data_IF_661420313070
#
_entry.id   IF_661420313070
#
_cell.length_a   1.000
_cell.length_b   1.000
_cell.length_c   1.000
_cell.angle_alpha   90.00
_cell.angle_beta   90.00
_cell.angle_gamma   90.00
#
_symmetry.space_group_name_H-M   'P 1'
#
loop_
_entity.id
_entity.type
_entity.pdbx_description
1 polymer ?
#
# COMPACT_ATOMS: atom_id res chain seq x y z
N UNK A 1 -3.23 -16.69 25.75
CA UNK A 1 -2.77 -15.69 24.21
C UNK A 1 -3.01 -14.32 24.20
N UNK A 2 -2.26 -13.56 23.69
CA UNK A 2 -2.58 -11.89 24.08
C UNK A 2 -3.65 -11.29 23.61
N UNK A 3 -4.49 -10.32 23.92
CA UNK A 3 -5.48 -9.46 23.48
C UNK A 3 -5.58 -9.47 22.28
N UNK A 4 -6.24 -9.36 21.30
CA UNK A 4 -6.37 -8.96 19.85
C UNK A 4 -7.35 -8.42 19.70
N UNK A 5 -6.36 -7.05 18.94
CA UNK A 5 -7.50 -5.83 18.72
C UNK A 5 -7.81 -5.84 17.20
N UNK A 6 -8.89 -5.96 16.81
CA UNK A 6 -9.13 -6.14 15.56
C UNK A 6 -8.95 -4.45 14.74
N UNK A 7 -8.55 -4.36 13.92
CA UNK A 7 -9.05 -2.97 13.19
C UNK A 7 -9.77 -3.27 11.76
N UNK A 8 -10.91 -2.81 11.27
CA UNK A 8 -11.58 -3.02 10.01
C UNK A 8 -10.99 -2.09 8.84
N UNK A 9 -10.80 -2.70 8.09
CA UNK A 9 -10.73 -1.72 6.54
C UNK A 9 -11.48 -0.39 6.67
N UNK A 10 -13.00 0.00 7.15
CA UNK A 10 -13.31 1.64 7.16
C UNK A 10 -12.56 1.79 8.63
N UNK A 11 -12.70 1.41 9.42
CA UNK A 11 -11.85 2.21 10.63
C UNK A 11 -10.82 2.26 10.41
N UNK A 12 -9.70 2.10 9.96
CA UNK A 12 -8.14 2.20 9.17
C UNK A 12 -8.05 3.14 8.56
N UNK A 13 -8.93 3.46 7.86
CA UNK A 13 -9.19 4.83 6.62
C UNK A 13 -9.49 5.81 7.77
N UNK A 14 -10.56 5.60 8.21
CA UNK A 14 -11.12 6.92 9.40
C UNK A 14 -10.15 7.46 10.22
N UNK A 15 -9.20 6.48 10.66
CA UNK A 15 -8.04 6.53 11.84
C UNK A 15 -6.83 7.29 11.27
N UNK A 16 -6.74 7.03 9.82
CA UNK A 16 -5.78 7.44 8.88
C UNK A 16 -6.20 8.36 8.47
N UNK A 17 -7.07 9.23 8.49
CA UNK A 17 -7.80 10.41 7.97
C UNK A 17 -7.85 11.57 9.58
N UNK A 18 -8.12 10.76 10.58
CA UNK A 18 -7.88 11.69 12.08
C UNK A 18 -6.64 12.04 11.99
N UNK A 19 -5.38 10.87 11.65
CA UNK A 19 -4.02 11.50 12.00
C UNK A 19 -3.80 11.92 11.19
N UNK A 20 -4.55 12.25 9.88
CA UNK A 20 -4.36 13.59 8.85
C UNK A 20 -4.36 14.51 9.30
N UNK A 21 -6.05 14.84 9.97
CA UNK A 21 -6.39 15.86 10.92
C UNK A 21 -4.99 16.39 11.49
N UNK A 22 -4.87 15.52 12.96
CA UNK A 22 -3.79 15.71 14.01
C UNK A 22 -2.48 16.05 13.66
N UNK A 23 -2.07 16.25 12.58
CA UNK A 23 -0.87 16.29 11.92
C UNK A 23 -1.08 17.77 11.10
N UNK A 24 -2.22 17.67 10.94
CA UNK A 24 -2.46 19.31 9.83
C UNK A 24 -2.52 20.61 11.00
N UNK A 25 -3.20 19.92 11.96
CA UNK A 25 -3.71 20.77 13.18
C UNK A 25 -2.51 21.23 14.21
N UNK A 26 -1.02 20.64 13.68
CA UNK A 26 0.17 21.29 14.73
C UNK A 26 0.76 22.19 13.97
N UNK A 27 -0.56 22.50 12.90
CA UNK A 27 0.63 23.30 11.53
C UNK A 27 1.87 22.95 10.64
N UNK A 28 1.81 21.51 10.76
CA UNK A 28 3.02 20.98 10.05
C UNK A 28 2.17 20.80 8.61
N UNK A 29 2.79 21.28 7.78
CA UNK A 29 2.52 20.81 6.25
C UNK A 29 3.97 20.59 5.83
N UNK A 30 4.02 19.45 5.08
CA UNK A 30 5.31 18.79 4.84
C UNK A 30 5.24 19.28 3.54
N UNK A 31 6.29 19.16 2.75
CA UNK A 31 6.64 18.84 1.56
C UNK A 31 6.83 17.28 1.10
N UNK A 32 7.48 16.46 1.98
CA UNK A 32 8.02 15.20 1.85
C UNK A 32 7.16 14.40 3.11
N UNK A 33 6.50 13.32 2.30
CA UNK A 33 6.23 12.07 3.45
C UNK A 33 6.84 10.57 2.70
N UNK A 34 7.05 9.89 3.96
CA UNK A 34 7.54 8.79 3.44
C UNK A 34 6.32 7.47 4.72
N UNK A 35 5.92 6.63 3.78
CA UNK A 35 5.15 5.54 4.20
C UNK A 35 6.06 4.54 4.46
N UNK A 36 6.37 3.87 5.74
CA UNK A 36 7.55 2.65 5.94
C UNK A 36 6.35 1.41 5.38
N UNK A 37 7.09 0.49 4.57
CA UNK A 37 6.19 -0.47 3.94
C UNK A 37 6.34 -1.69 4.63
N UNK A 38 5.68 -2.41 4.73
CA UNK A 38 4.39 -2.28 4.38
C UNK A 38 3.13 -1.17 5.20
N UNK A 39 2.53 -2.05 6.20
CA UNK A 39 1.69 -1.42 6.77
C UNK A 39 1.67 0.47 7.02
N UNK A 40 2.21 1.06 7.11
CA UNK A 40 2.68 2.64 7.06
C UNK A 40 1.99 2.61 5.63
N UNK A 41 1.76 2.25 4.83
CA UNK A 41 1.12 2.62 3.40
C UNK A 41 0.03 2.93 3.22
N UNK A 42 -0.98 1.93 3.75
CA UNK A 42 -2.16 2.14 3.55
C UNK A 42 -2.57 3.22 4.61
N UNK A 43 -2.22 3.62 6.07
CA UNK A 43 -1.91 4.78 6.43
C UNK A 43 -2.08 6.13 5.91
N UNK A 44 -0.65 6.10 5.48
CA UNK A 44 -0.39 7.44 4.29
C UNK A 44 -1.03 7.32 3.40
N UNK A 45 -2.10 6.63 2.80
CA UNK A 45 -3.07 6.63 1.46
C UNK A 45 -4.01 7.71 2.23
N UNK A 46 -4.32 7.57 3.65
CA UNK A 46 -5.55 8.32 4.32
C UNK A 46 -4.94 9.60 4.52
N UNK A 47 -3.59 9.70 5.38
CA UNK A 47 -3.01 10.57 5.49
C UNK A 47 -2.81 11.70 4.68
N UNK A 48 -2.28 11.23 3.22
CA UNK A 48 -1.98 12.18 1.95
C UNK A 48 -3.38 12.43 1.28
N UNK A 49 -4.67 11.65 1.57
CA UNK A 49 -6.03 12.15 1.18
C UNK A 49 -6.24 13.15 1.64
N UNK A 50 -6.03 12.96 3.27
CA UNK A 50 -6.54 14.49 4.20
C UNK A 50 -5.96 15.54 3.62
N UNK A 51 -4.68 15.98 3.58
CA UNK A 51 -3.41 17.15 3.41
C UNK A 51 -4.13 17.60 2.16
N UNK A 52 -4.45 16.74 0.95
CA UNK A 52 -4.79 17.41 -0.18
C UNK A 52 -6.28 17.78 -0.31
N UNK A 53 -6.82 17.13 0.76
CA UNK A 53 -8.25 17.91 0.82
C UNK A 53 -8.11 19.29 1.37
N UNK A 54 -7.24 19.57 1.76
CA UNK A 54 -7.24 20.83 3.13
C UNK A 54 -6.07 21.92 1.56
N UNK A 55 -5.82 21.47 0.62
CA UNK A 55 -5.07 22.22 -0.27
C UNK A 55 -3.41 21.99 -0.11
N UNK A 56 -3.32 20.98 0.20
CA UNK A 56 -1.86 20.48 0.95
C UNK A 56 -0.92 19.39 0.00
N UNK A 57 -0.30 19.87 -1.19
CA UNK A 57 0.09 18.39 -2.07
C UNK A 57 1.49 17.97 -1.60
N UNK A 58 1.75 16.64 -0.98
CA UNK A 58 2.88 16.15 -0.05
C UNK A 58 3.34 14.92 -1.80
N UNK A 59 4.69 15.07 -1.67
CA UNK A 59 5.20 14.00 -2.57
C UNK A 59 5.70 13.32 -1.19
N UNK A 60 4.53 12.01 -1.48
CA UNK A 60 4.82 11.10 -0.47
C UNK A 60 5.04 9.65 -1.35
N UNK A 61 5.72 9.00 -0.72
CA UNK A 61 6.85 7.93 -1.32
C UNK A 61 6.79 7.01 -0.33
N UNK A 62 7.10 5.41 -0.70
CA UNK A 62 7.15 4.33 0.33
C UNK A 62 9.02 3.81 0.29
N UNK A 63 9.01 3.78 1.40
CA UNK A 63 10.24 3.04 1.58
C UNK A 63 10.22 1.37 2.21
N UNK A 64 10.84 0.50 1.55
CA UNK A 64 11.07 -0.53 2.21
C UNK A 64 11.98 -0.72 3.40
N UNK A 65 11.87 -1.49 4.54
CA UNK A 65 13.14 -1.92 5.39
C UNK A 65 13.38 -3.01 5.76
N UNK A 66 14.99 -3.41 5.39
CA UNK A 66 14.95 -4.93 5.75
C UNK A 66 16.01 -4.91 7.12
N UNK A 67 15.30 -5.82 8.11
CA UNK A 67 16.48 -5.78 9.27
C UNK A 67 17.22 -6.74 8.64
N UNK A 68 18.91 -6.84 8.94
CA UNK A 68 19.99 -8.05 8.71
C UNK A 68 20.32 -7.92 10.54
N UNK A 69 19.88 -9.49 10.64
CA UNK A 69 21.15 -10.64 11.87
C UNK A 69 22.17 -10.45 11.11
N UNK A 70 23.38 -9.82 11.69
CA UNK A 70 24.89 -10.15 11.27
C UNK A 70 25.06 -11.16 12.48
N UNK A 71 26.40 -11.46 12.13
CA UNK A 71 26.87 -12.47 13.06
C UNK A 71 27.40 -12.10 14.59
N UNK A 72 27.33 -10.92 14.65
CA UNK A 72 27.22 -9.81 16.02
C UNK A 72 25.90 -9.18 16.31
N UNK A 73 25.45 -9.48 17.28
CA UNK A 73 24.41 -9.75 17.65
C UNK A 73 23.78 -7.81 17.84
N UNK A 74 23.49 -6.99 16.27
CA UNK A 74 22.78 -6.12 16.33
C UNK A 74 22.05 -5.97 15.18
N UNK A 75 20.76 -6.25 15.23
CA UNK A 75 20.03 -5.96 13.97
C UNK A 75 20.14 -4.72 13.09
N UNK A 76 20.72 -4.79 11.86
CA UNK A 76 20.92 -3.30 11.42
C UNK A 76 19.89 -3.87 10.35
N UNK A 77 19.13 -2.55 10.45
CA UNK A 77 18.07 -1.99 9.98
C UNK A 77 18.47 -1.62 8.28
N UNK A 78 18.40 -1.93 7.20
CA UNK A 78 18.43 -1.31 5.92
C UNK A 78 17.39 -0.78 5.26
N UNK A 79 17.49 0.80 4.90
CA UNK A 79 16.55 1.42 4.82
C UNK A 79 16.84 1.68 2.70
N UNK A 80 15.69 0.96 2.19
CA UNK A 80 15.78 0.67 0.66
C UNK A 80 14.78 1.84 0.04
N UNK A 81 14.97 2.16 -0.81
CA UNK A 81 13.96 3.66 -2.04
C UNK A 81 13.67 4.70 -1.48
N UNK A 82 15.02 5.19 -0.45
CA UNK A 82 15.32 6.11 0.17
C UNK A 82 16.38 6.83 -0.75
N UNK A 83 16.93 7.11 -1.89
CA UNK A 83 17.63 7.37 -2.38
C UNK A 83 16.71 8.79 -2.93
N UNK A 84 15.68 8.49 -3.47
CA UNK A 84 15.62 9.77 -4.08
C UNK A 84 15.02 10.91 -3.49
N UNK A 85 14.30 10.73 -1.95
CA UNK A 85 13.86 11.25 -0.74
C UNK A 85 15.83 12.23 -0.91
N UNK A 86 16.54 11.63 -0.24
CA UNK A 86 17.94 12.42 0.03
C UNK A 86 18.36 13.34 -1.28
N UNK A 87 17.79 12.96 -2.35
CA UNK A 87 18.26 13.79 -3.30
C UNK A 87 17.26 14.65 -3.47
N UNK A 88 15.96 14.65 -2.93
CA UNK A 88 15.08 16.01 -3.10
C UNK A 88 14.63 16.74 -2.33
N UNK A 89 15.25 16.61 -0.96
CA UNK A 89 15.10 17.12 0.21
C UNK A 89 16.04 18.40 0.80
N UNK A 90 15.35 19.38 0.88
CA UNK A 90 15.85 20.76 1.68
C UNK A 90 15.54 21.18 3.11
N UNK A 91 16.90 22.11 3.75
CA UNK A 91 16.79 21.89 5.39
C UNK A 91 15.30 23.04 5.69
N UNK A 92 14.27 23.28 4.91
CA UNK A 92 13.20 24.17 4.81
C UNK A 92 11.99 23.44 4.39
N UNK A 93 12.11 22.43 4.14
CA UNK A 93 11.14 21.21 3.86
C UNK A 93 10.78 20.60 5.43
N UNK A 94 9.59 20.23 5.33
CA UNK A 94 9.27 19.41 5.83
C UNK A 94 9.04 18.02 5.76
N UNK A 95 9.61 17.16 6.89
CA UNK A 95 9.42 15.49 6.09
C UNK A 95 8.79 14.97 7.41
N UNK A 96 7.43 13.98 6.98
CA UNK A 96 6.63 13.58 7.56
C UNK A 96 6.87 12.28 7.03
N UNK A 97 7.11 11.19 8.42
CA UNK A 97 7.21 9.70 8.16
C UNK A 97 6.47 9.15 8.82
N UNK A 98 5.55 8.09 8.07
CA UNK A 98 3.90 7.09 8.62
C UNK A 98 4.46 5.83 8.23
N UNK A 99 3.79 5.46 9.53
CA UNK A 99 3.71 3.97 10.06
C UNK A 99 2.22 3.53 10.49
N UNK A 100 2.05 2.64 10.59
CA UNK A 100 0.89 1.87 11.09
C UNK A 100 1.13 2.06 13.06
N UNK A 101 2.27 1.60 13.24
CA UNK A 101 2.41 1.41 15.03
C UNK A 101 3.50 2.00 14.78
N UNK A 102 3.72 2.65 16.12
CA UNK A 102 5.28 2.62 16.57
C UNK A 102 5.61 2.10 17.92
N UNK A 103 6.32 0.84 17.53
CA UNK A 103 6.69 0.21 18.91
C UNK A 103 7.96 0.39 19.86
N UNK A 104 9.21 0.21 18.98
CA UNK A 104 11.12 0.56 19.84
C UNK A 104 11.33 1.89 18.94
N UNK A 105 10.76 2.07 17.61
CA UNK A 105 11.46 3.21 17.13
C UNK A 105 12.64 2.93 16.13
N UNK A 106 13.27 1.75 16.37
CA UNK A 106 14.40 1.61 15.94
C UNK A 106 14.17 1.66 14.62
N UNK A 107 13.45 1.02 13.83
CA UNK A 107 13.17 1.39 12.11
C UNK A 107 12.81 3.20 11.97
N UNK A 108 12.23 3.93 13.06
CA UNK A 108 12.32 5.12 12.14
C UNK A 108 13.79 5.76 12.60
N UNK A 109 14.59 5.41 13.53
CA UNK A 109 15.52 5.88 14.40
C UNK A 109 16.77 5.46 13.03
N UNK A 110 16.73 4.69 12.39
CA UNK A 110 17.66 4.02 11.15
C UNK A 110 17.53 4.86 10.31
N UNK A 111 16.06 5.05 9.57
CA UNK A 111 15.59 6.11 8.85
C UNK A 111 16.31 7.57 9.37
N UNK A 112 15.90 8.01 10.33
CA UNK A 112 16.62 9.01 10.55
C UNK A 112 18.03 9.76 10.19
N UNK A 113 18.76 8.27 11.19
CA UNK A 113 20.69 8.40 11.03
C UNK A 113 20.84 8.25 9.41
N UNK A 114 20.00 7.39 8.55
CA UNK A 114 20.63 7.32 7.16
C UNK A 114 20.63 8.68 6.42
N UNK A 115 19.01 9.43 6.85
CA UNK A 115 19.29 10.61 6.13
C UNK A 115 19.99 11.76 7.14
N UNK A 116 20.28 11.82 7.93
CA UNK A 116 21.10 12.95 8.45
C UNK A 116 22.92 12.85 7.82
N UNK A 117 23.19 11.16 7.40
CA UNK A 117 24.47 10.80 7.06
C UNK A 117 24.48 11.24 5.47
N UNK A 118 23.64 11.01 5.14
CA UNK A 118 23.60 11.35 3.29
C UNK A 118 22.96 12.39 2.78
N UNK A 119 22.04 13.16 3.27
CA UNK A 119 21.57 14.23 2.89
C UNK A 119 22.45 15.63 3.61
N UNK A 120 22.94 15.06 4.69
CA UNK A 120 24.06 16.49 5.56
C UNK A 120 23.19 17.75 5.81
N UNK A 121 23.95 18.94 5.14
CA UNK A 121 23.38 19.93 5.36
C UNK A 121 21.71 19.96 4.89
N UNK A 122 21.38 19.42 3.57
CA UNK A 122 20.46 19.26 3.20
C UNK A 122 19.13 18.30 3.99
N UNK A 123 19.41 18.00 5.03
CA UNK A 123 18.65 17.67 6.04
C UNK A 123 17.04 18.34 6.59
N UNK A 124 15.87 18.00 6.35
CA UNK A 124 14.87 18.77 6.41
C UNK A 124 15.19 18.97 8.22
N UNK A 125 14.87 20.08 8.68
CA UNK A 125 15.36 21.01 10.14
C UNK A 125 13.87 20.54 10.58
N UNK A 126 12.39 20.37 9.86
CA UNK A 126 11.31 19.58 11.02
C UNK A 126 11.30 17.97 10.22
N UNK A 127 11.45 17.32 10.95
CA UNK A 127 11.24 15.67 10.89
C UNK A 127 9.65 15.09 11.93
N UNK A 128 8.47 14.84 11.72
CA UNK A 128 7.69 14.21 12.43
C UNK A 128 7.42 13.29 11.68
N UNK A 129 6.93 12.00 12.86
CA UNK A 129 6.36 11.21 12.51
C UNK A 129 4.47 10.80 12.68
N UNK A 130 3.73 10.01 11.96
CA UNK A 130 2.58 9.75 12.36
C UNK A 130 2.20 8.68 12.67
N UNK A 131 1.82 8.19 13.40
CA UNK A 131 1.37 6.76 13.44
C UNK A 131 -0.01 6.30 14.00
N UNK A 132 -0.84 5.60 13.43
CA UNK A 132 -2.30 5.37 14.37
C UNK A 132 -1.98 4.87 16.05
N UNK A 133 -1.41 3.37 15.88
CA UNK A 133 -1.31 2.80 17.38
C UNK A 133 0.28 3.44 17.61
N UNK A 134 0.72 3.38 19.26
CA UNK A 134 1.93 3.62 20.02
C UNK A 134 2.15 2.95 21.15
N UNK A 135 2.60 1.65 21.37
CA UNK A 135 3.30 0.66 22.43
C UNK A 135 4.31 1.53 23.82
N UNK A 136 3.37 2.57 24.35
CA UNK A 136 4.47 3.32 25.21
C UNK A 136 5.75 2.93 25.86
N UNK A 137 5.18 1.46 26.51
CA UNK A 137 5.96 1.09 27.16
C UNK A 137 7.29 0.15 26.39
N UNK A 138 7.18 0.01 25.52
CA UNK A 138 7.84 -0.74 24.24
C UNK A 138 8.68 0.64 24.01
N UNK A 139 8.79 1.84 23.70
CA UNK A 139 9.67 2.81 23.19
C UNK A 139 11.00 2.90 23.47
N UNK A 140 11.90 2.85 22.72
CA UNK A 140 13.01 3.04 22.87
C UNK A 140 14.01 4.37 22.49
N UNK A 141 13.86 4.62 21.33
CA UNK A 141 13.87 5.96 20.61
C UNK A 141 13.16 7.37 20.95
N UNK A 142 12.87 8.37 21.50
CA UNK A 142 12.43 9.66 22.18
C UNK A 142 13.06 10.87 20.57
N UNK A 143 13.84 10.41 19.89
CA UNK A 143 14.69 11.38 19.24
C UNK A 143 14.14 11.98 18.29
N UNK A 144 12.47 12.37 17.89
CA UNK A 144 12.00 12.83 16.90
C UNK A 144 10.47 13.00 17.46
N UNK A 145 10.00 13.99 17.06
CA UNK A 145 8.24 14.47 17.41
C UNK A 145 7.30 13.46 17.00
N UNK A 146 6.73 12.69 17.81
CA UNK A 146 5.52 11.65 16.86
C UNK A 146 4.11 12.01 17.30
N UNK A 147 3.27 11.99 16.66
CA UNK A 147 2.23 12.27 16.90
C UNK A 147 1.15 10.63 16.71
N UNK A 148 0.54 10.42 17.88
CA UNK A 148 0.14 9.12 17.76
C UNK A 148 -1.27 9.23 17.86
N UNK A 149 -2.45 8.20 17.36
CA UNK A 149 -3.65 8.23 17.35
C UNK A 149 -4.26 7.92 18.80
N UNK A 150 -3.12 6.12 19.10
CA UNK A 150 -4.10 5.80 20.31
C UNK A 150 -2.91 5.07 20.70
N UNK A 151 -2.93 4.94 22.31
CA UNK A 151 -2.09 4.46 22.67
C UNK A 151 -2.30 3.10 23.40
N UNK A 152 -1.66 1.75 23.34
CA UNK A 152 -2.39 0.72 22.96
C UNK A 152 -1.27 -0.05 24.19
N UNK A 153 -1.05 -1.28 24.98
CA UNK A 153 -0.82 -2.19 26.17
C UNK A 153 0.37 -2.83 24.80
N UNK A 154 1.43 -3.00 25.66
CA UNK A 154 2.23 -3.87 25.31
C UNK A 154 2.42 -4.66 24.45
N UNK A 155 1.33 -5.61 25.14
CA UNK A 155 1.18 -7.11 24.98
C UNK A 155 -0.02 -7.18 24.20
N UNK A 156 -0.91 -6.12 23.75
CA UNK A 156 -1.63 -5.79 22.67
C UNK A 156 -1.26 -6.15 21.36
N UNK A 157 -1.84 -7.47 20.72
CA UNK A 157 -1.71 -7.76 19.43
C UNK A 157 -2.57 -7.00 18.45
N UNK A 158 -2.08 -6.18 17.52
CA UNK A 158 -3.04 -5.32 16.34
C UNK A 158 -3.08 -6.12 15.54
N UNK A 159 -4.27 -6.47 15.06
CA UNK A 159 -4.60 -7.44 13.89
C UNK A 159 -5.79 -6.37 12.48
N UNK A 160 -4.17 -6.08 11.67
CA UNK A 160 -4.86 -4.69 10.67
C UNK A 160 -5.45 -5.67 9.63
N UNK A 161 -6.07 -4.95 8.73
CA UNK A 161 -6.74 -5.17 7.70
C UNK A 161 -6.54 -6.26 6.76
N UNK A 162 -5.07 -5.66 6.38
CA UNK A 162 -3.66 -6.07 5.54
C UNK A 162 -3.23 -7.31 5.72
N UNK A 163 -3.47 -8.19 7.07
CA UNK A 163 -2.99 -8.94 7.56
C UNK A 163 -3.30 -10.34 7.53
N UNK A 164 -3.20 -11.30 7.14
CA UNK A 164 -4.46 -13.16 7.39
C UNK A 164 -2.73 -14.07 7.73
N UNK A 165 -1.37 -13.42 7.74
CA UNK A 165 -0.95 -14.78 7.96
C UNK A 165 -0.27 -14.95 9.39
N UNK A 166 -0.49 -13.75 10.13
CA UNK A 166 -0.31 -14.15 11.99
C UNK A 166 -1.61 -15.06 11.99
N UNK A 167 -2.89 -15.11 11.79
CA UNK A 167 -4.14 -15.42 11.99
C UNK A 167 -4.04 -16.85 11.53
N UNK A 168 -3.17 -17.26 10.53
CA UNK A 168 -3.39 -18.66 10.41
C UNK A 168 -2.63 -19.78 11.00
N UNK A 169 -3.76 -20.78 11.68
CA UNK A 169 -3.86 -21.62 12.53
C UNK A 169 -3.54 -22.94 12.00
N UNK A 170 -3.35 -24.31 13.16
CA UNK A 170 -2.95 -25.36 12.33
C UNK A 170 -4.81 -25.81 12.36
N UNK A 171 -5.90 -25.01 12.98
CA UNK A 171 -7.28 -25.41 13.07
C UNK A 171 -7.57 -25.77 11.58
N UNK A 172 -8.43 -26.53 10.87
CA UNK A 172 -9.06 -26.51 9.79
C UNK A 172 -10.30 -25.71 9.60
N UNK A 173 -10.72 -24.98 10.52
CA UNK A 173 -11.65 -24.32 10.54
C UNK A 173 -11.53 -22.37 10.93
N UNK A 174 -10.04 -22.10 10.76
CA UNK A 174 -9.18 -21.23 10.86
C UNK A 174 -10.31 -20.03 11.97
N UNK A 175 -10.98 -20.17 13.14
CA UNK A 175 -11.34 -19.12 13.64
C UNK A 175 -11.21 -18.17 14.13
N UNK A 176 -10.11 -17.93 14.02
CA UNK A 176 -9.49 -16.65 13.85
C UNK A 176 -9.30 -15.36 12.53
N UNK A 177 -9.56 -16.09 11.62
CA UNK A 177 -9.83 -15.59 10.40
C UNK A 177 -11.29 -15.05 10.14
N UNK A 178 -12.40 -16.62 10.81
CA UNK A 178 -13.50 -15.96 10.64
C UNK A 178 -14.23 -15.06 11.54
N UNK A 179 -13.43 -14.89 12.92
CA UNK A 179 -13.59 -13.70 13.49
C UNK A 179 -13.31 -12.35 13.01
N UNK A 180 -11.97 -11.99 12.28
CA UNK A 180 -11.54 -11.03 11.90
C UNK A 180 -12.80 -11.16 10.60
N UNK A 181 -13.11 -11.55 10.08
CA UNK A 181 -14.07 -11.28 8.84
C UNK A 181 -14.42 -12.81 8.32
N UNK A 182 -16.15 -12.97 8.11
CA UNK A 182 -16.77 -14.19 7.91
C UNK A 182 -16.46 -14.41 6.13
N UNK A 183 -16.86 -13.18 5.87
CA UNK A 183 -16.42 -12.95 4.12
C UNK A 183 -15.33 -12.95 3.29
N UNK A 184 -14.25 -12.73 4.29
CA UNK A 184 -12.74 -13.17 4.15
C UNK A 184 -12.85 -14.77 4.37
N UNK A 185 -13.16 -15.16 5.19
CA UNK A 185 -13.26 -17.11 5.54
C UNK A 185 -13.66 -18.06 4.10
N UNK A 186 -14.98 -17.46 4.19
CA UNK A 186 -15.96 -18.01 2.95
C UNK A 186 -14.66 -17.77 1.83
N UNK A 187 -14.11 -16.34 1.23
CA UNK A 187 -13.62 -16.47 -0.03
C UNK A 187 -12.64 -16.94 -0.11
N UNK A 188 -11.72 -17.36 0.76
CA UNK A 188 -10.63 -18.56 0.93
C UNK A 188 -10.49 -20.00 0.89
N UNK A 189 -12.25 -20.18 0.78
CA UNK A 189 -12.74 -21.45 0.84
C UNK A 189 -13.78 -22.07 -0.12
N UNK A 190 -14.32 -20.83 -0.88
CA UNK A 190 -14.88 -20.84 -2.21
C UNK A 190 -14.37 -21.25 -3.35
N UNK A 191 -12.89 -21.20 -3.43
CA UNK A 191 -12.09 -21.15 -4.57
C UNK A 191 -12.32 -20.29 -5.27
N UNK A 192 -11.62 -19.67 -6.77
CA UNK A 192 -11.66 -18.89 -7.61
C UNK A 192 -12.96 -19.14 -8.22
N UNK A 193 -13.22 -17.54 -9.07
CA UNK A 193 -14.66 -17.05 -9.29
C UNK A 193 -13.87 -17.09 -10.87
N UNK A 194 -14.95 -17.15 -11.43
CA UNK A 194 -14.59 -16.25 -12.98
C UNK A 194 -15.18 -14.68 -13.19
N UNK A 195 -14.66 -13.55 -13.32
CA UNK A 195 -14.62 -12.41 -13.15
C UNK A 195 -16.45 -11.48 -13.76
N UNK A 196 -16.96 -11.10 -12.82
CA UNK A 196 -17.96 -10.72 -12.82
C UNK A 196 -18.00 -9.33 -13.46
N UNK A 197 -19.43 -9.35 -14.59
CA UNK A 197 -20.24 -7.90 -15.30
C UNK A 197 -20.27 -7.01 -13.81
N UNK A 198 -19.68 -5.51 -14.06
CA UNK A 198 -20.82 -4.45 -13.08
C UNK A 198 -20.76 -3.71 -13.93
N UNK A 199 -22.67 -3.18 -13.88
CA UNK A 199 -22.64 -1.83 -14.20
C UNK A 199 -22.78 -1.11 -13.54
N UNK A 200 -21.35 0.22 -13.88
CA UNK A 200 -21.59 1.19 -12.70
C UNK A 200 -22.87 2.17 -12.71
N UNK A 201 -23.34 2.79 -12.00
CA UNK A 201 -24.25 4.02 -11.89
C UNK A 201 -23.31 5.01 -12.30
N UNK A 202 -24.28 5.99 -13.26
CA UNK A 202 -23.64 7.34 -13.33
C UNK A 202 -24.07 8.37 -12.45
N UNK A 203 -23.00 9.57 -12.27
CA UNK A 203 -22.02 9.36 -13.06
C UNK A 203 -20.66 8.81 -12.32
N UNK A 204 -20.87 7.89 -11.11
CA UNK A 204 -19.79 7.12 -10.45
C UNK A 204 -20.10 6.38 -9.25
N UNK A 205 -19.33 5.04 -9.04
CA UNK A 205 -19.67 4.29 -8.03
C UNK A 205 -18.35 4.22 -6.79
N UNK A 206 -18.40 5.06 -5.66
CA UNK A 206 -17.73 4.72 -4.45
C UNK A 206 -17.77 2.92 -4.10
N UNK A 207 -16.47 2.98 -3.86
CA UNK A 207 -16.03 1.49 -3.42
C UNK A 207 -15.60 1.63 -1.41
N UNK A 208 -16.66 1.06 -0.86
CA UNK A 208 -16.03 0.62 0.61
C UNK A 208 -14.91 0.02 0.72
N UNK A 209 -14.08 0.54 1.76
CA UNK A 209 -12.64 -0.12 2.03
C UNK A 209 -13.11 -2.01 1.94
N UNK A 210 -13.47 -2.70 2.85
CA UNK A 210 -14.05 -3.91 3.20
C UNK A 210 -14.34 -4.58 1.48
N UNK A 211 -15.01 -3.72 0.45
CA UNK A 211 -15.24 -4.37 -0.76
C UNK A 211 -13.76 -4.25 -1.53
N UNK A 212 -13.11 -3.61 -1.11
CA UNK A 212 -11.93 -3.49 -1.63
C UNK A 212 -11.00 -4.31 -1.32
N UNK A 213 -10.95 -5.08 -0.03
CA UNK A 213 -10.12 -5.46 0.85
C UNK A 213 -10.65 -7.00 -0.03
N UNK A 214 -11.91 -7.39 0.27
CA UNK A 214 -12.66 -8.74 -0.06
C UNK A 214 -12.59 -8.96 -1.71
N UNK A 215 -12.70 -8.08 -2.49
CA UNK A 215 -11.81 -8.30 -4.27
C UNK A 215 -10.68 -8.06 -4.05
N UNK A 216 -9.64 -7.93 -3.65
CA UNK A 216 -8.22 -8.08 -3.08
C UNK A 216 -8.08 -9.60 -2.84
N UNK A 217 -8.46 -10.23 -1.70
CA UNK A 217 -8.50 -11.20 -1.23
C UNK A 217 -9.07 -12.47 -2.23
N UNK A 218 -10.10 -12.09 -3.18
CA UNK A 218 -10.55 -13.31 -4.16
C UNK A 218 -9.96 -13.10 -5.35
N UNK A 219 -8.90 -11.97 -5.45
CA UNK A 219 -7.95 -12.16 -7.00
C UNK A 219 -6.50 -12.78 -5.90
N UNK A 220 -5.87 -12.49 -4.60
CA UNK A 220 -5.42 -13.71 -4.43
C UNK A 220 -5.68 -15.05 -4.62
N UNK A 221 -6.65 -15.43 -3.93
CA UNK A 221 -6.80 -16.89 -4.63
C UNK A 221 -7.09 -17.43 -5.79
N UNK A 222 -7.57 -16.58 -6.80
CA UNK A 222 -7.59 -16.72 -8.47
C UNK A 222 -6.11 -16.62 -8.87
N UNK A 223 -5.63 -16.09 -8.44
CA UNK A 223 -4.06 -15.92 -8.74
C UNK A 223 -3.07 -17.51 -8.26
N UNK A 224 -3.04 -17.44 -7.07
CA UNK A 224 -3.07 -19.03 -6.57
C UNK A 224 -3.16 -20.27 -7.45
N UNK A 225 -4.42 -20.74 -7.36
CA UNK A 225 -4.99 -21.48 -8.44
C UNK A 225 -4.61 -21.32 -9.82
N UNK A 226 -3.83 -20.52 -10.50
CA UNK A 226 -3.37 -20.62 -11.67
C UNK A 226 -2.20 -21.53 -11.43
N UNK A 227 -2.20 -22.62 -11.92
CA UNK A 227 -1.12 -23.60 -12.37
C UNK A 227 0.19 -23.04 -13.22
N UNK A 228 0.04 -21.98 -14.02
CA UNK A 228 0.70 -21.91 -15.26
C UNK A 228 1.26 -20.61 -14.99
N UNK A 229 1.14 -20.29 -13.47
CA UNK A 229 1.98 -18.77 -13.44
C UNK A 229 2.10 -18.31 -11.80
N UNK A 230 3.10 -18.66 -10.98
CA UNK A 230 3.57 -18.17 -9.80
C UNK A 230 4.39 -17.45 -9.60
N UNK A 231 4.01 -16.07 -8.96
CA UNK A 231 4.70 -15.09 -8.93
C UNK A 231 6.45 -15.17 -7.88
N UNK A 232 6.91 -14.51 -8.30
CA UNK A 232 8.46 -14.79 -7.12
C UNK A 232 8.85 -13.34 -7.30
N UNK A 233 7.89 -12.46 -7.43
CA UNK A 233 7.42 -11.02 -7.22
C UNK A 233 6.31 -10.40 -7.12
N UNK A 234 5.98 -9.81 -6.36
CA UNK A 234 4.38 -8.56 -6.26
C UNK A 234 5.04 -7.35 -6.26
N UNK A 235 4.92 -7.09 -7.70
CA UNK A 235 4.75 -5.31 -7.69
C UNK A 235 3.63 -4.26 -7.10
N UNK A 236 3.02 -3.81 -6.17
CA UNK A 236 2.24 -3.05 -5.94
C UNK A 236 2.31 -1.84 -6.62
N UNK A 237 1.65 -1.24 -7.78
CA UNK A 237 1.92 0.14 -8.08
C UNK A 237 0.97 1.26 -7.49
N UNK A 238 1.98 2.22 -6.48
CA UNK A 238 1.01 3.31 -6.02
C UNK A 238 0.76 4.53 -6.65
N UNK A 239 -0.30 4.68 -6.56
CA UNK A 239 -1.08 4.46 -4.96
C UNK A 239 -1.97 3.64 -4.91
N UNK A 240 -3.05 3.22 -6.25
CA UNK A 240 -4.22 2.10 -6.02
C UNK A 240 -3.57 0.68 -6.02
N UNK A 241 -2.99 0.09 -6.70
CA UNK A 241 -1.96 -1.18 -6.32
C UNK A 241 -1.87 -1.50 -5.29
N UNK A 242 -1.67 -0.81 -4.33
CA UNK A 242 -0.90 -0.51 -2.52
C UNK A 242 -2.52 -1.70 -1.66
N UNK A 243 -3.81 -0.91 -1.98
CA UNK A 243 -4.85 -0.88 -1.56
C UNK A 243 -5.12 -2.63 -1.63
N UNK A 244 -4.63 -2.84 -3.08
CA UNK A 244 -5.12 -4.12 -3.78
C UNK A 244 -4.09 -4.94 -3.67
N UNK A 245 -2.98 -4.70 -3.79
CA UNK A 245 -1.50 -6.03 -3.43
C UNK A 245 -1.34 -6.55 -1.73
N UNK A 246 -2.02 -5.21 -0.99
CA UNK A 246 -1.76 -6.32 0.28
C UNK A 246 -2.65 -7.22 0.95
N UNK A 247 -3.87 -7.14 0.37
CA UNK A 247 -4.51 -8.34 1.09
C UNK A 247 -4.64 -9.65 0.04
N UNK A 248 -4.47 -9.16 -1.29
CA UNK A 248 -3.95 -10.38 -2.37
C UNK A 248 -2.71 -11.06 -1.99
N UNK A 249 -1.88 -10.49 -1.67
CA UNK A 249 -0.87 -11.08 -0.69
C UNK A 249 -0.70 -12.44 0.39
N UNK A 250 -1.36 -11.46 1.13
CA UNK A 250 -1.98 -12.40 2.06
C UNK A 250 -2.60 -13.04 2.12
N UNK A 251 -3.98 -13.56 1.25
CA UNK A 251 -4.31 -14.67 0.50
C UNK A 251 -3.40 -15.54 0.26
N UNK A 252 -2.87 -14.85 -0.56
CA UNK A 252 -1.69 -16.24 -1.58
C UNK A 252 -0.86 -16.45 -0.46
N UNK A 253 -0.41 -16.34 0.37
CA UNK A 253 0.14 -16.38 1.60
C UNK A 253 -0.21 -17.44 2.52
N UNK A 254 -1.81 -17.67 2.57
CA UNK A 254 -2.75 -17.98 3.13
C UNK A 254 -2.81 -19.73 2.57
N UNK A 255 -3.17 -19.27 0.85
CA UNK A 255 -3.30 -20.32 0.45
C UNK A 255 -2.28 -21.25 0.19
N UNK A 256 -0.98 -20.53 -0.04
CA UNK A 256 0.21 -21.35 0.00
C UNK A 256 0.21 -22.15 1.38
N UNK A 257 0.22 -22.10 2.61
CA UNK A 257 0.55 -21.95 4.11
C UNK A 257 -0.50 -23.28 4.22
N UNK A 258 -1.64 -23.28 3.83
CA UNK A 258 -2.80 -24.37 3.67
C UNK A 258 -2.96 -26.00 2.71
N UNK A 259 -2.39 -25.30 1.27
CA UNK A 259 -2.27 -25.89 0.18
C UNK A 259 -1.37 -26.47 -0.76
N UNK A 260 0.39 -25.50 -0.20
CA UNK A 260 1.28 -25.61 -1.12
C UNK A 260 2.68 -25.37 -0.29
N UNK A 261 2.80 -25.89 1.07
CA UNK A 261 3.90 -25.08 1.94
C UNK A 261 5.26 -25.08 1.52
N UNK A 262 5.53 -25.66 0.46
CA UNK A 262 6.84 -26.26 -0.14
C UNK A 262 7.10 -24.78 -1.10
N UNK A 263 6.11 -24.02 -1.67
CA UNK A 263 6.28 -22.99 -2.42
C UNK A 263 7.14 -21.70 -1.68
N UNK A 264 8.11 -21.16 -2.48
CA UNK A 264 8.70 -19.97 -2.36
C UNK A 264 7.83 -18.58 -1.83
N UNK A 265 7.45 -18.32 -1.17
CA UNK A 265 6.95 -17.22 -0.75
C UNK A 265 7.30 -15.73 -2.21
N UNK A 266 6.26 -14.78 -2.69
CA UNK A 266 6.73 -13.95 -3.10
C UNK A 266 7.18 -12.40 -2.45
N UNK A 267 8.57 -12.25 -2.65
CA UNK A 267 8.62 -11.16 -2.51
C UNK A 267 7.58 -9.93 -3.07
N UNK A 268 7.37 -8.93 -1.91
CA UNK A 268 6.39 -8.18 -2.07
C UNK A 268 6.33 -6.60 -1.98
N UNK A 269 6.79 -5.68 -2.74
CA UNK A 269 6.97 -4.13 -2.60
C UNK A 269 6.27 -3.19 -3.54
N UNK A 270 5.79 -2.27 -3.15
CA UNK A 270 5.64 -0.91 -3.96
C UNK A 270 6.67 -0.09 -4.33
N UNK A 271 6.25 0.37 -5.93
CA UNK A 271 6.75 0.86 -6.77
C UNK A 271 6.03 2.22 -6.94
N UNK A 272 6.54 3.73 -7.06
CA UNK A 272 5.60 4.56 -7.38
C UNK A 272 5.19 5.27 -9.08
N UNK A 273 4.50 4.63 -9.10
CA UNK A 273 4.23 5.37 -10.87
C UNK A 273 3.67 6.91 -10.92
N UNK A 274 3.22 7.86 -9.60
CA UNK A 274 2.96 8.77 -10.00
C UNK A 274 3.90 9.53 -10.26
N UNK A 275 3.34 10.60 -11.65
CA UNK A 275 4.55 11.76 -11.55
C UNK A 275 4.70 12.90 -10.28
N UNK A 276 5.90 12.77 -9.79
CA UNK A 276 6.09 14.00 -8.68
C UNK A 276 6.26 15.21 -9.49
N UNK A 277 5.15 16.01 -8.51
CA UNK A 277 5.06 17.35 -9.11
C UNK A 277 6.50 18.25 -8.97
N UNK A 278 7.57 17.90 -8.95
CA UNK A 278 9.07 18.52 -8.72
C UNK A 278 10.09 17.71 -9.39
N UNK A 279 9.91 16.23 -10.18
CA UNK A 279 10.94 16.12 -11.13
C UNK A 279 10.51 15.90 -12.53
N UNK A 280 10.92 17.12 -13.68
CA UNK A 280 11.01 16.43 -14.88
C UNK A 280 11.06 15.28 -15.60
N UNK A 281 11.89 14.41 -15.17
CA UNK A 281 11.99 13.17 -15.13
C UNK A 281 11.20 12.18 -14.24
N UNK A 282 10.22 11.32 -14.63
CA UNK A 282 9.81 10.60 -14.45
C UNK A 282 10.04 9.27 -14.09
N UNK A 283 10.79 8.95 -12.42
CA UNK A 283 11.77 8.25 -12.19
C UNK A 283 10.68 7.08 -10.81
N UNK A 284 10.31 5.88 -11.38
CA UNK A 284 9.66 5.32 -10.95
C UNK A 284 10.43 4.65 -9.38
N UNK A 285 10.21 4.71 -8.35
CA UNK A 285 10.82 4.98 -7.05
C UNK A 285 10.71 3.54 -6.82
N UNK A 286 11.62 2.39 -5.89
CA UNK A 286 11.62 1.51 -5.72
C UNK A 286 12.27 0.49 -6.86
N UNK A 287 12.58 0.88 -8.14
CA UNK A 287 13.26 0.19 -9.00
C UNK A 287 14.13 -0.74 -8.88
N UNK A 288 15.39 0.19 -8.47
CA UNK A 288 16.92 0.40 -7.96
C UNK A 288 16.85 -1.57 -7.17
N UNK A 289 15.87 -1.42 -6.53
CA UNK A 289 15.72 -3.42 -5.85
C UNK A 289 15.39 -3.81 -6.46
N UNK A 290 14.04 -3.83 -7.27
CA UNK A 290 14.10 -4.53 -8.54
C UNK A 290 15.11 -5.10 -9.28
N UNK A 291 15.60 -3.99 -9.59
CA UNK A 291 16.98 -4.74 -10.59
C UNK A 291 17.97 -5.32 -9.65
N UNK A 292 18.81 -5.21 -8.56
CA UNK A 292 19.22 -6.52 -7.80
C UNK A 292 19.00 -8.00 -7.99
N UNK A 293 17.38 -8.03 -7.66
CA UNK A 293 16.69 -8.89 -7.30
C UNK A 293 15.97 -10.25 -8.29
N UNK A 294 15.92 -9.18 -9.17
CA UNK A 294 14.93 -9.94 -10.38
C UNK A 294 16.01 -10.65 -11.18
N UNK A 295 15.73 -12.03 -11.12
CA UNK A 295 16.77 -12.69 -11.84
C UNK A 295 15.61 -13.12 -13.27
N UNK A 296 16.23 -13.66 -14.50
CA UNK A 296 15.60 -14.04 -15.40
C UNK A 296 14.72 -14.67 -15.64
N UNK A 297 14.37 -15.82 -14.88
CA UNK A 297 13.98 -16.82 -14.44
C UNK A 297 12.52 -16.23 -13.68
N UNK A 298 12.68 -15.33 -12.58
CA UNK A 298 11.59 -14.68 -11.63
C UNK A 298 10.26 -14.22 -12.63
N UNK A 299 9.23 -14.78 -11.87
CA UNK A 299 7.75 -14.49 -12.09
C UNK A 299 7.54 -13.54 -11.74
N UNK A 300 7.14 -11.82 -12.18
CA UNK A 300 6.55 -10.55 -11.64
C UNK A 300 5.62 -10.48 -11.96
N UNK A 301 4.55 -10.61 -11.29
CA UNK A 301 3.41 -9.96 -10.87
C UNK A 301 3.08 -8.20 -10.91
N UNK A 302 2.59 -7.77 -11.53
CA UNK A 302 2.44 -6.03 -11.28
C UNK A 302 0.83 -6.43 -10.47
N UNK A 303 0.24 -5.38 -9.89
CA UNK A 303 -0.74 -5.54 -8.97
C UNK A 303 -1.39 -3.57 -9.17
N UNK A 304 -2.23 -3.33 -10.12
CA UNK A 304 -3.12 -2.44 -9.88
C UNK A 304 -4.51 -2.10 -9.45
N UNK A 305 -5.02 -1.05 -8.78
CA UNK A 305 -6.10 -1.17 -8.47
C UNK A 305 -7.34 -0.86 -9.66
N UNK A 306 -7.33 -0.46 -10.64
CA UNK A 306 -8.34 -0.56 -11.84
C UNK A 306 -7.38 -0.70 -13.03
N UNK A 307 -7.63 -1.75 -13.71
CA UNK A 307 -6.93 -1.64 -14.91
C UNK A 307 -7.96 -0.63 -16.29
N UNK A 308 -6.95 0.64 -16.62
CA UNK A 308 -8.41 1.37 -17.79
C UNK A 308 -7.42 1.05 -19.14
N UNK A 309 -7.33 1.58 -19.52
CA UNK A 309 -5.81 2.04 -20.81
C UNK A 309 -5.00 1.66 -20.92
N UNK A 310 -4.36 1.07 -19.30
CA UNK A 310 -3.05 0.27 -19.47
C UNK A 310 -2.15 1.54 -18.97
N UNK A 311 -2.18 2.49 -19.42
CA UNK A 311 -0.97 3.26 -19.39
C UNK A 311 -0.19 3.00 -18.51
N UNK A 312 -0.47 3.66 -17.14
CA UNK A 312 0.45 3.35 -16.00
C UNK A 312 0.55 2.09 -15.30
N UNK A 313 0.57 0.55 -16.01
CA UNK A 313 0.78 -0.53 -15.95
C UNK A 313 1.95 -0.36 -17.05
N UNK A 314 1.89 -0.36 -18.50
CA UNK A 314 2.76 -0.65 -19.62
C UNK A 314 4.01 0.16 -18.86
N UNK A 315 3.70 1.62 -18.81
CA UNK A 315 5.00 2.58 -18.37
C UNK A 315 5.43 2.08 -17.31
N UNK A 316 5.13 1.02 -16.18
CA UNK A 316 5.95 0.21 -15.14
C UNK A 316 6.96 -0.65 -15.96
N UNK A 317 6.03 -1.38 -17.03
CA UNK A 317 6.87 -2.37 -17.69
C UNK A 317 7.67 -2.00 -18.11
N UNK A 318 7.42 -1.08 -19.04
CA UNK A 318 8.34 -0.75 -19.79
C UNK A 318 9.77 0.02 -18.91
N UNK A 319 9.92 0.59 -18.19
CA UNK A 319 10.46 1.09 -17.13
C UNK A 319 11.26 -0.51 -16.49
N UNK A 320 10.71 -1.40 -15.52
CA UNK A 320 11.26 -2.84 -15.51
C UNK A 320 12.00 -2.92 -16.80
N UNK A 321 11.65 -3.37 -17.75
CA UNK A 321 12.56 -3.92 -18.68
C UNK A 321 13.93 -3.03 -19.28
N UNK A 322 13.91 -1.92 -19.04
CA UNK A 322 14.95 -0.81 -19.53
C UNK A 322 15.90 -0.75 -17.57
N UNK A 323 15.44 -1.10 -16.73
CA UNK A 323 16.34 -1.83 -16.08
C UNK A 323 16.86 -2.64 -15.44
N UNK A 324 16.14 -3.79 -15.92
CA UNK A 324 16.39 -5.37 -15.59
C UNK A 324 16.91 -5.88 -17.13
N UNK A 325 17.13 -4.82 -18.11
CA UNK A 325 17.30 -5.33 -19.23
C UNK A 325 17.46 -6.96 -20.05
N UNK A 326 17.94 -7.95 -19.77
CA UNK A 326 18.38 -9.30 -20.29
C UNK A 326 17.53 -9.92 -19.08
N UNK A 327 17.17 -9.57 -17.73
CA UNK A 327 16.79 -10.02 -16.71
C UNK A 327 14.91 -10.20 -17.12
N UNK A 328 14.81 -9.43 -17.72
CA UNK A 328 12.91 -9.48 -17.63
C UNK A 328 12.70 -10.07 -18.81
N UNK A 329 11.88 -11.19 -19.07
CA UNK A 329 11.27 -11.59 -19.72
C UNK A 329 9.47 -11.53 -19.94
N UNK A 330 9.23 -11.04 -20.93
CA UNK A 330 7.69 -10.45 -20.73
C UNK A 330 6.58 -11.55 -20.80
N UNK A 331 7.11 -12.90 -21.74
CA UNK A 331 6.03 -14.19 -21.33
C UNK A 331 6.03 -14.21 -19.42
N UNK A 332 6.73 -13.48 -18.60
CA UNK A 332 6.77 -13.51 -17.41
C UNK A 332 6.50 -12.77 -16.80
N UNK A 333 6.01 -11.46 -17.39
CA UNK A 333 5.31 -10.62 -16.56
C UNK A 333 3.73 -10.96 -16.34
N UNK A 334 3.16 -10.65 -15.66
CA UNK A 334 1.83 -10.52 -15.30
C UNK A 334 0.75 -9.57 -14.73
N UNK A 335 -0.29 -9.02 -14.66
CA UNK A 335 -0.74 -8.07 -14.40
C UNK A 335 -1.77 -8.15 -13.66
N UNK A 336 -2.15 -8.25 -12.25
CA UNK A 336 -3.63 -8.22 -11.74
C UNK A 336 -4.02 -6.81 -11.79
N UNK A 337 -5.50 -6.85 -11.70
CA UNK A 337 -5.75 -5.58 -11.12
C UNK A 337 -7.42 -6.19 -10.98
N UNK A 338 -8.16 -5.23 -9.62
CA UNK A 338 -9.60 -5.69 -8.95
C UNK A 338 -10.45 -5.43 -10.02
N UNK A 339 -10.37 -4.28 -10.85
CA UNK A 339 -11.29 -4.09 -11.67
C UNK A 339 -10.53 -3.80 -13.24
N UNK A 340 -11.28 -3.91 -14.10
CA UNK A 340 -10.95 -3.67 -15.50
C UNK A 340 -12.40 -3.17 -16.40
N UNK A 341 -11.63 -1.76 -17.07
CA UNK A 341 -12.76 -1.54 -17.79
C UNK A 341 -12.24 -1.54 -19.00
N UNK A 342 -12.86 -2.01 -20.07
CA UNK A 342 -12.38 -2.12 -21.27
C UNK A 342 -12.89 -1.07 -22.24
N UNK A 343 -13.86 -0.05 -21.76
CA UNK A 343 -14.41 1.22 -22.37
C UNK A 343 -13.40 2.26 -22.31
N UNK A 344 -12.54 2.65 -21.76
CA UNK A 344 -11.37 3.60 -21.13
C UNK A 344 -9.90 3.57 -22.29
N UNK A 345 -10.47 4.16 -23.56
CA UNK A 345 -9.68 4.62 -24.52
C UNK A 345 -8.33 5.30 -24.34
N UNK A 346 -8.25 5.92 -23.39
CA UNK A 346 -7.02 6.81 -22.92
C UNK A 346 -5.46 6.84 -23.58
N UNK A 347 -5.24 5.73 -23.82
CA UNK A 347 -4.14 5.50 -24.84
C UNK A 347 -3.98 5.25 -26.43
N UNK A 348 -4.82 5.99 -26.90
CA UNK A 348 -4.78 6.19 -28.40
C UNK A 348 -3.39 6.17 -29.45
N UNK A 349 -2.65 7.07 -28.57
CA UNK A 349 -1.44 7.38 -29.62
C UNK A 349 -0.22 5.90 -29.06
N UNK A 350 -0.18 5.17 -28.55
CA UNK A 350 0.36 4.38 -28.17
C UNK A 350 0.16 2.81 -28.30
N UNK A 351 1.02 1.74 -28.70
CA UNK A 351 1.10 0.73 -28.59
C UNK A 351 1.44 -0.39 -27.34
N UNK A 352 -0.24 -0.21 -26.54
CA UNK A 352 0.78 -0.87 -25.40
C UNK A 352 0.99 -2.18 -25.07
N UNK A 353 1.66 -2.95 -24.68
CA UNK A 353 2.40 -4.27 -24.45
C UNK A 353 0.98 -5.59 -24.12
N UNK A 354 0.15 -4.70 -23.07
CA UNK A 354 -0.67 -5.73 -22.52
C UNK A 354 -1.95 -4.57 -22.62
N UNK A 355 -3.35 -4.91 -23.32
CA UNK A 355 -4.04 -3.90 -23.60
C UNK A 355 -5.09 -4.76 -22.44
N UNK A 356 -4.92 -5.30 -21.38
CA UNK A 356 -6.25 -6.04 -20.42
C UNK A 356 -5.48 -6.53 -19.54
N UNK A 357 -5.65 -6.69 -18.28
CA UNK A 357 -5.20 -7.32 -17.01
C UNK A 357 -5.31 -8.87 -17.25
N UNK A 358 -4.00 -9.81 -17.03
CA UNK A 358 -4.51 -11.34 -16.96
C UNK A 358 -5.22 -11.88 -15.98
N UNK A 359 -5.42 -11.18 -14.77
CA UNK A 359 -6.44 -11.85 -13.44
C UNK A 359 -6.63 -10.26 -12.92
N UNK A 360 -8.39 -10.70 -12.87
CA UNK A 360 -9.12 -9.68 -12.58
C UNK A 360 -10.34 -10.26 -11.65
N UNK A 361 -11.55 -9.74 -10.93
CA UNK A 361 -12.38 -9.74 -10.27
C UNK A 361 -13.49 -9.45 -10.79
N UNK A 362 -13.45 -8.18 -11.69
CA UNK A 362 -14.79 -7.36 -12.28
C UNK A 362 -14.33 -6.60 -13.44
N UNK A 363 -15.28 -6.85 -14.65
CA UNK A 363 -15.58 -6.00 -15.82
C UNK A 363 -16.06 -5.10 -15.25
N UNK A 364 -15.51 -3.51 -15.03
CA UNK A 364 -16.58 -2.10 -14.82
C UNK A 364 -15.96 -1.81 -15.69
N UNK A 365 -17.62 -0.94 -16.41
CA UNK A 365 -18.15 0.47 -16.97
C UNK A 365 -18.49 1.27 -16.49
N UNK A 366 -17.45 2.46 -16.11
CA UNK A 366 -17.82 3.03 -15.70
C UNK A 366 -17.23 3.97 -14.82
N UNK A 367 -17.23 5.01 -14.21
CA UNK A 367 -16.30 5.97 -12.84
C UNK A 367 -16.31 5.39 -11.40
N UNK A 368 -15.24 4.82 -10.99
CA UNK A 368 -15.33 3.67 -9.86
C UNK A 368 -14.12 5.30 -9.47
N UNK A 369 -14.68 5.46 -7.72
CA UNK A 369 -13.78 6.46 -6.79
C UNK A 369 -13.35 5.42 -6.10
N UNK A 370 -12.57 5.43 -5.57
CA UNK A 370 -11.57 4.38 -4.49
C UNK A 370 -11.59 5.18 -2.98
N UNK A 371 -11.37 4.36 -1.94
CA UNK A 371 -11.82 4.98 -0.86
C UNK A 371 -10.98 6.50 -0.46
N UNK A 372 -9.75 6.23 -0.47
CA UNK A 372 -8.98 7.16 -0.65
C UNK A 372 -9.29 8.37 -1.33
N UNK A 373 -9.66 8.15 -2.49
CA UNK A 373 -10.12 8.74 -3.57
C UNK A 373 -10.98 9.93 -3.52
N UNK A 374 -12.10 10.50 -2.19
CA UNK A 374 -13.11 11.10 -1.66
C UNK A 374 -13.23 12.48 -2.65
N UNK A 375 -11.77 12.58 -3.10
CA UNK A 375 -11.75 14.39 -3.40
C UNK A 375 -12.10 14.01 -4.55
N UNK A 376 -12.52 12.81 -5.43
CA UNK A 376 -12.98 12.87 -7.13
C UNK A 376 -14.81 12.72 -6.86
N UNK A 377 -15.77 13.08 -5.38
CA UNK A 377 -16.97 13.60 -5.85
C UNK A 377 -16.80 15.11 -6.49
N UNK A 378 -18.18 14.88 -6.62
CA UNK A 378 -18.71 15.97 -7.55
C UNK A 378 -18.46 16.96 -6.63
N UNK A 379 -19.07 17.16 -5.55
CA UNK A 379 -19.29 17.55 -4.08
C UNK A 379 -18.95 17.13 -3.44
N UNK A 380 -18.05 16.67 -2.63
CA UNK A 380 -17.13 15.61 -1.71
C UNK A 380 -18.18 16.06 -0.26
N UNK A 381 -18.39 17.66 -0.18
CA UNK A 381 -18.74 17.94 1.43
C UNK A 381 -20.59 17.49 0.88
N UNK A 382 -20.85 17.66 0.79
CA UNK A 382 -22.59 17.49 0.42
C UNK A 382 -22.65 15.74 0.30
N UNK A 383 -22.12 15.21 -0.58
CA UNK A 383 -21.74 14.08 -0.70
C UNK A 383 -21.66 12.73 0.58
N UNK A 384 -20.56 13.02 1.10
CA UNK A 384 -20.15 12.73 1.69
C UNK A 384 -20.77 12.81 3.66
N UNK A 385 -21.44 13.68 3.85
CA UNK A 385 -22.70 13.92 4.44
C UNK A 385 -23.60 13.56 4.34
N UNK A 386 -23.92 12.91 3.08
CA UNK A 386 -25.25 11.87 3.21
C UNK A 386 -24.64 10.22 3.02
N UNK A 387 -23.80 9.80 2.40
CA UNK A 387 -23.68 8.37 2.60
C UNK A 387 -22.65 7.95 3.88
N UNK A 388 -21.92 9.02 4.07
CA UNK A 388 -20.77 8.84 5.51
C UNK A 388 -20.35 9.73 6.30
N UNK A 389 -21.43 9.97 7.08
CA UNK A 389 -21.35 11.58 8.09
C UNK A 389 -20.08 11.21 8.87
N UNK A 390 -19.62 10.66 9.29
CA UNK A 390 -18.14 10.48 9.95
C UNK A 390 -16.95 11.01 9.21
N UNK A 391 -16.65 10.60 7.91
CA UNK A 391 -15.79 10.95 6.79
C UNK A 391 -15.83 12.41 6.50
N UNK A 392 -17.26 12.77 6.36
CA UNK A 392 -17.28 14.30 6.32
C UNK A 392 -17.16 15.15 7.41
N UNK A 393 -17.79 14.55 9.26
CA UNK A 393 -16.65 15.01 9.85
C UNK A 393 -15.44 15.13 10.46
N UNK A 394 -14.52 14.31 9.52
CA UNK A 394 -12.98 14.33 9.81
C UNK A 394 -12.32 15.54 8.92
N UNK A 395 -13.04 15.33 7.75
CA UNK A 395 -12.82 16.01 6.59
C UNK A 395 -12.86 17.40 6.48
N UNK A 396 -14.34 18.34 6.92
CA UNK A 396 -14.95 19.29 6.64
C UNK A 396 -15.37 19.78 8.29
N UNK A 397 -15.27 19.01 9.22
CA UNK A 397 -14.85 20.08 10.76
C UNK A 397 -14.32 21.24 10.64
N UNK A 398 -15.24 22.33 11.02
CA UNK A 398 -14.73 23.73 11.34
C UNK A 398 -13.55 24.19 11.33
#
# INVERSE_FOLDING_TARGET
MPEISHVTPEQLLLDSLRLGRKLYDTGFRPKHAISIWRGGTVVGLGVDAFFRNQGVFINHTTIATESYVGIDKQEKVVVKGFEHVIQSVCPEDGLLIIDDVYETGNTIRAIIDTLRAKARANTPSRIMVGTIHRKPEKVQYDGVEVQCLYDVDGGTWIDYPHELADLITDDPDDPLIRRKSEAIWEVLRSGSREPELERIPEPYRYLRPEEVTLDATKLGVKIFEDRKFQPDFIVALWPGGVQAGLPLHEAYKYMMKKHAPERRRPDHISINTASTHLTYRTHILGLDYLGERINRDDNVLLVDSTYKSGRFVNDAVSRLKELLRRNLNDERVRVASLYWNPEDQSTWTSRPLFRKPHYYVKETRGTLIYPHAFHRFRDPRTELRQFWPEMAGILFAP
#
